data_IF_591257891469
#
_entry.id   IF_591257891469
#
_cell.length_a   1.000
_cell.length_b   1.000
_cell.length_c   1.000
_cell.angle_alpha   90.00
_cell.angle_beta   90.00
_cell.angle_gamma   90.00
#
_symmetry.space_group_name_H-M   'P 1'
#
loop_
_entity.id
_entity.type
_entity.pdbx_description
1 polymer ?
#
# COMPACT_ATOMS: atom_id res chain seq x y z
N UNK A 1 15.18 10.07 -7.88
CA UNK A 1 16.15 11.58 -7.17
C UNK A 1 15.53 11.67 -5.72
N UNK A 2 15.67 10.87 -4.98
CA UNK A 2 15.44 10.68 -3.64
C UNK A 2 16.47 10.26 -2.61
N UNK A 3 17.14 11.24 -2.80
CA UNK A 3 18.75 10.98 -2.15
C UNK A 3 19.06 12.22 -1.39
N UNK A 4 18.01 13.31 -0.99
CA UNK A 4 18.20 14.22 -0.10
C UNK A 4 16.84 14.51 0.82
N UNK A 5 17.37 14.80 2.36
CA UNK A 5 16.35 15.06 2.91
C UNK A 5 15.38 15.95 2.38
N UNK A 6 14.11 15.81 2.70
CA UNK A 6 12.61 16.75 2.24
C UNK A 6 13.17 17.97 3.48
N UNK A 7 14.14 18.01 4.31
CA UNK A 7 13.66 18.86 5.56
C UNK A 7 14.82 19.99 5.11
N UNK A 8 14.34 21.31 4.99
CA UNK A 8 15.22 22.51 4.38
C UNK A 8 15.77 23.00 5.16
N UNK A 9 15.98 22.74 5.90
CA UNK A 9 16.97 23.52 7.18
C UNK A 9 17.76 22.24 7.51
N UNK A 10 18.12 21.11 7.13
CA UNK A 10 18.59 19.25 7.15
C UNK A 10 20.26 19.97 7.28
N UNK A 11 20.68 19.93 7.98
CA UNK A 11 22.30 19.98 8.34
C UNK A 11 23.62 18.77 8.27
N UNK A 12 22.99 18.16 8.19
CA UNK A 12 23.49 16.63 7.60
C UNK A 12 23.25 16.42 6.19
N UNK A 13 24.60 17.28 5.56
CA UNK A 13 24.74 16.65 3.95
C UNK A 13 25.09 15.65 3.90
N UNK A 14 24.72 15.21 2.77
CA UNK A 14 25.16 13.79 2.44
C UNK A 14 26.46 12.74 2.28
N UNK A 15 27.39 13.10 3.54
CA UNK A 15 28.37 13.18 3.10
C UNK A 15 29.16 12.67 4.65
N UNK A 16 28.17 11.42 5.40
CA UNK A 16 29.12 10.70 6.42
C UNK A 16 29.03 9.22 5.56
N UNK A 17 30.12 7.92 6.19
CA UNK A 17 30.64 7.36 5.55
C UNK A 17 29.06 6.20 5.34
N UNK A 18 29.24 4.77 4.75
CA UNK A 18 28.33 4.22 4.34
C UNK A 18 28.02 2.75 5.49
N UNK A 19 27.65 3.56 6.51
CA UNK A 19 27.02 2.60 7.23
C UNK A 19 25.39 3.12 7.94
N UNK A 20 24.31 2.60 7.20
CA UNK A 20 23.19 2.18 7.73
C UNK A 20 22.03 3.96 7.83
N UNK A 21 22.39 4.94 6.64
CA UNK A 21 21.63 5.93 6.95
C UNK A 21 20.81 6.34 5.92
N UNK A 22 20.07 4.90 5.17
CA UNK A 22 18.66 5.00 4.20
C UNK A 22 17.85 6.51 4.88
N UNK A 23 17.26 7.15 3.90
CA UNK A 23 16.32 8.07 3.95
C UNK A 23 15.41 7.31 4.08
N UNK A 24 14.40 7.68 5.26
CA UNK A 24 13.04 7.21 5.32
C UNK A 24 11.72 8.33 4.19
N UNK A 25 10.92 7.20 3.54
CA UNK A 25 10.04 7.84 3.00
C UNK A 25 8.62 7.96 3.90
N UNK A 26 8.06 9.35 3.95
CA UNK A 26 6.74 9.46 4.42
C UNK A 26 5.69 8.70 4.70
N UNK A 27 5.60 8.04 5.83
CA UNK A 27 4.39 6.78 5.48
C UNK A 27 3.00 6.89 5.08
N UNK A 28 3.13 8.27 5.05
CA UNK A 28 1.85 8.94 4.38
C UNK A 28 1.50 8.66 3.12
N UNK A 29 2.92 10.42 2.34
CA UNK A 29 2.23 10.19 1.05
C UNK A 29 3.62 9.50 -0.27
N UNK A 30 4.62 8.67 0.71
CA UNK A 30 5.47 8.03 -0.18
C UNK A 30 6.40 8.91 -1.23
N UNK A 31 6.04 10.01 -1.02
CA UNK A 31 6.81 10.95 -1.90
C UNK A 31 7.80 11.90 -1.18
N UNK A 32 8.03 12.14 0.36
CA UNK A 32 9.19 13.11 0.51
C UNK A 32 10.03 11.67 1.59
N UNK A 33 10.95 11.87 1.46
CA UNK A 33 12.53 11.37 2.74
C UNK A 33 13.33 12.07 3.36
N UNK A 34 13.34 11.68 4.80
CA UNK A 34 13.92 11.90 5.65
C UNK A 34 14.78 11.40 6.21
N UNK A 35 15.92 11.72 6.82
CA UNK A 35 16.96 11.37 7.42
C UNK A 35 17.02 10.85 8.80
N UNK A 36 15.49 12.01 9.33
CA UNK A 36 15.19 10.64 10.81
C UNK A 36 13.78 11.43 11.15
N UNK A 37 13.10 10.44 12.26
CA UNK A 37 11.70 10.92 12.43
C UNK A 37 11.96 13.24 13.16
N UNK A 38 12.85 13.30 13.49
CA UNK A 38 13.10 15.20 14.18
C UNK A 38 12.95 15.88 12.47
N UNK A 39 14.00 15.11 11.63
CA UNK A 39 13.78 16.16 10.52
C UNK A 39 12.53 16.20 9.64
N UNK A 40 11.74 14.86 9.70
CA UNK A 40 10.32 14.86 9.45
C UNK A 40 9.27 15.72 10.09
N UNK A 41 9.19 15.82 11.60
CA UNK A 41 8.73 16.87 12.46
C UNK A 41 8.90 18.34 12.22
N UNK A 42 9.77 18.74 11.88
CA UNK A 42 10.40 19.35 11.37
C UNK A 42 9.76 20.54 10.07
N UNK A 43 9.98 19.52 9.75
CA UNK A 43 9.49 20.15 7.91
C UNK A 43 7.81 19.83 8.07
N UNK A 44 6.75 19.30 9.15
CA UNK A 44 5.91 18.87 9.00
C UNK A 44 4.84 20.25 8.79
N UNK A 45 4.90 21.20 8.88
CA UNK A 45 4.00 22.42 8.92
C UNK A 45 4.23 22.74 7.61
N UNK A 46 5.29 22.75 6.86
CA UNK A 46 5.54 22.98 5.14
C UNK A 46 5.17 21.78 4.60
N UNK A 47 5.28 20.38 5.20
CA UNK A 47 5.00 19.43 4.14
C UNK A 47 3.37 19.31 4.15
N UNK A 48 2.67 19.35 5.42
CA UNK A 48 1.51 18.76 5.37
C UNK A 48 0.49 19.04 4.52
N UNK A 49 0.65 20.44 4.23
CA UNK A 49 -0.55 20.72 3.04
C UNK A 49 -0.12 19.74 1.60
N UNK A 50 0.98 19.61 1.25
CA UNK A 50 1.40 18.92 0.02
C UNK A 50 1.10 17.44 0.56
N UNK A 51 0.95 16.83 1.84
CA UNK A 51 1.44 15.27 1.74
C UNK A 51 -0.32 14.82 1.64
N UNK A 52 -0.24 14.15 0.30
CA UNK A 52 -1.78 13.33 0.09
C UNK A 52 -1.26 11.66 -0.14
N UNK A 53 -1.96 11.01 0.47
CA UNK A 53 -1.74 9.48 0.11
C UNK A 53 -1.79 8.98 -1.08
N UNK A 54 -0.97 8.24 -1.72
CA UNK A 54 -1.27 8.04 -3.14
C UNK A 54 -2.34 7.19 -3.69
N UNK A 55 -2.92 6.85 -4.96
CA UNK A 55 -3.84 6.38 -5.25
C UNK A 55 -3.00 4.94 -5.89
N UNK A 56 -3.62 3.67 -5.66
CA UNK A 56 -3.27 2.74 -6.40
C UNK A 56 -4.36 2.54 -8.15
N UNK A 57 -3.61 2.77 -9.03
CA UNK A 57 -4.39 1.92 -9.95
C UNK A 57 -4.61 1.08 -10.55
N UNK A 58 -5.77 0.14 -10.08
CA UNK A 58 -5.81 -1.10 -9.83
C UNK A 58 -7.28 -1.52 -11.22
N UNK A 59 -6.76 -2.52 -11.94
CA UNK A 59 -7.44 -2.94 -13.29
C UNK A 59 -8.17 -4.11 -12.85
N UNK A 60 -9.74 -4.06 -12.95
CA UNK A 60 -10.11 -5.56 -12.59
C UNK A 60 -11.06 -6.16 -13.61
N UNK A 61 -10.74 -7.65 -13.76
CA UNK A 61 -11.28 -8.13 -14.90
C UNK A 61 -12.16 -8.99 -14.46
N UNK A 62 -13.24 -9.05 -15.24
CA UNK A 62 -14.72 -9.74 -14.68
C UNK A 62 -14.58 -11.08 -15.14
N UNK A 63 -14.93 -12.73 -14.24
CA UNK A 63 -14.36 -13.50 -14.50
C UNK A 63 -13.58 -14.34 -16.03
N UNK A 64 -12.28 -13.77 -15.77
CA UNK A 64 -11.36 -13.83 -16.87
C UNK A 64 -11.14 -15.23 -17.21
N UNK A 65 -11.23 -16.28 -16.51
CA UNK A 65 -11.48 -17.70 -17.11
C UNK A 65 -12.77 -17.49 -17.38
N UNK A 66 -13.89 -17.06 -17.55
CA UNK A 66 -15.27 -17.52 -18.16
C UNK A 66 -15.38 -16.61 -18.83
N UNK A 67 -15.45 -15.40 -19.12
CA UNK A 67 -16.02 -14.45 -19.49
C UNK A 67 -14.67 -13.46 -19.98
N UNK A 68 -14.39 -14.02 -21.42
CA UNK A 68 -13.39 -13.80 -22.32
C UNK A 68 -13.42 -13.23 -23.55
N UNK A 69 -14.41 -13.53 -24.66
CA UNK A 69 -14.65 -12.42 -25.68
C UNK A 69 -16.84 -12.11 -25.93
N UNK A 70 -16.20 -10.51 -25.38
CA UNK A 70 -15.49 -9.51 -25.08
C UNK A 70 -15.20 -8.87 -23.61
N UNK A 71 -13.83 -9.26 -23.02
CA UNK A 71 -13.44 -9.09 -22.16
C UNK A 71 -13.83 -7.92 -21.37
N UNK A 72 -14.31 -7.82 -20.15
CA UNK A 72 -15.18 -7.36 -19.21
C UNK A 72 -14.69 -6.68 -17.97
N UNK A 73 -13.70 -5.35 -18.24
CA UNK A 73 -12.50 -4.89 -17.30
C UNK A 73 -13.03 -3.58 -17.09
N UNK A 74 -12.56 -3.12 -15.73
CA UNK A 74 -12.81 -1.76 -15.69
C UNK A 74 -11.10 -1.29 -14.75
N UNK A 75 -10.90 0.16 -14.71
CA UNK A 75 -9.65 0.61 -14.28
C UNK A 75 -10.21 1.52 -13.35
N UNK A 76 -9.99 1.50 -11.87
CA UNK A 76 -9.96 2.36 -10.70
C UNK A 76 -8.98 3.00 -10.47
N UNK A 77 -8.89 4.72 -10.13
CA UNK A 77 -8.30 5.13 -9.04
C UNK A 77 -8.62 4.89 -7.38
N UNK A 78 -7.96 3.95 -7.19
CA UNK A 78 -8.53 3.40 -5.37
C UNK A 78 -6.60 3.94 -4.39
N UNK A 79 -8.06 4.82 -3.53
CA UNK A 79 -7.00 5.67 -2.07
C UNK A 79 -6.26 4.51 -1.66
N UNK A 80 -4.88 4.52 -1.48
CA UNK A 80 -3.87 3.43 -0.66
C UNK A 80 -4.28 3.10 0.61
N UNK A 81 -5.67 3.82 1.31
CA UNK A 81 -6.09 3.75 2.35
C UNK A 81 -7.38 3.63 2.62
N UNK A 82 -8.31 2.95 1.39
CA UNK A 82 -9.02 2.71 1.32
C UNK A 82 -9.12 1.11 1.82
N UNK A 83 -10.31 1.09 3.09
CA UNK A 83 -10.44 -0.97 2.87
C UNK A 83 -10.95 -0.93 2.38
N UNK A 84 -11.48 -2.70 2.21
CA UNK A 84 -11.98 -3.31 1.26
C UNK A 84 -13.49 -3.13 1.11
N UNK A 85 -13.97 -2.64 2.05
CA UNK A 85 -15.36 -2.46 1.95
C UNK A 85 -15.40 -1.23 0.79
N UNK A 86 -14.73 -0.12 1.10
CA UNK A 86 -14.72 0.82 0.11
C UNK A 86 -14.60 0.71 -1.13
N UNK A 87 -13.53 -0.30 -1.18
CA UNK A 87 -13.56 -0.81 -2.83
C UNK A 87 -14.44 -1.82 -3.13
N UNK A 88 -15.01 -2.47 -2.37
CA UNK A 88 -16.24 -3.61 -2.80
C UNK A 88 -17.01 -2.36 -3.63
N UNK A 89 -17.62 -0.84 -2.65
CA UNK A 89 -18.78 -0.23 -3.14
C UNK A 89 -18.01 0.21 -4.44
N UNK A 90 -16.99 0.59 -4.79
CA UNK A 90 -16.80 1.39 -6.08
C UNK A 90 -16.61 0.06 -6.98
N UNK A 91 -16.75 -1.01 -6.94
CA UNK A 91 -16.71 -1.99 -7.91
C UNK A 91 -18.26 -2.25 -8.26
N UNK A 92 -19.23 -1.81 -7.47
CA UNK A 92 -20.13 -2.25 -7.57
C UNK A 92 -21.08 -0.96 -8.40
N UNK A 93 -20.15 0.45 -8.05
CA UNK A 93 -20.47 1.57 -8.76
C UNK A 93 -19.80 1.21 -10.55
N UNK A 94 -18.78 0.58 -10.19
CA UNK A 94 -18.36 0.80 -11.83
C UNK A 94 -18.43 -0.38 -12.51
N UNK A 95 -19.42 -1.64 -12.36
CA UNK A 95 -20.27 -2.40 -12.70
C UNK A 95 -21.25 -2.59 -12.87
N UNK A 96 -22.23 -1.34 -12.44
CA UNK A 96 -23.34 -1.28 -12.03
C UNK A 96 -24.27 -2.89 -11.35
N UNK A 97 -23.83 -2.87 -10.71
CA UNK A 97 -24.09 -4.12 -9.02
C UNK A 97 -25.28 -3.60 -8.36
N UNK A 98 -26.32 -4.17 -8.08
CA UNK A 98 -27.13 -4.33 -7.08
C UNK A 98 -25.84 -4.21 -5.72
N UNK A 99 -26.50 -3.94 -4.45
CA UNK A 99 -26.15 -4.09 -3.18
C UNK A 99 -27.06 -5.20 -2.53
N UNK A 100 -26.97 -6.41 -3.39
CA UNK A 100 -28.03 -7.15 -2.52
C UNK A 100 -27.07 -8.64 -2.47
N UNK A 101 -26.04 -8.74 -2.58
CA UNK A 101 -25.33 -10.21 -2.34
C UNK A 101 -24.07 -9.81 -1.38
N UNK A 102 -23.64 -10.91 -0.76
CA UNK A 102 -22.67 -10.90 0.10
C UNK A 102 -21.71 -11.26 -0.78
N UNK A 103 -20.57 -10.38 -0.36
CA UNK A 103 -19.35 -10.25 -0.72
C UNK A 103 -18.07 -10.42 -0.03
N UNK A 104 -16.52 -11.25 -0.46
CA UNK A 104 -15.17 -11.36 -0.02
C UNK A 104 -14.57 -10.98 -0.47
N UNK A 105 -13.21 -10.84 -0.19
CA UNK A 105 -11.34 -10.85 -1.09
C UNK A 105 -10.74 -11.49 -0.56
N UNK A 106 -10.09 -12.84 -1.37
CA UNK A 106 -9.05 -13.48 -1.11
C UNK A 106 -8.10 -12.94 -1.80
N UNK A 107 -7.15 -12.45 -0.93
CA UNK A 107 -5.45 -12.19 -1.27
C UNK A 107 -4.38 -12.81 -0.62
N UNK A 108 -3.59 -12.71 -1.05
CA UNK A 108 -2.15 -13.60 -1.04
C UNK A 108 -1.50 -12.67 0.20
N UNK A 109 -1.31 -13.32 1.21
CA UNK A 109 -0.29 -12.68 2.00
C UNK A 109 0.73 -13.08 2.05
N UNK A 110 1.73 -11.30 1.43
CA UNK A 110 3.38 -11.35 0.76
C UNK A 110 3.88 -12.26 1.54
N UNK A 111 3.74 -11.62 2.88
CA UNK A 111 4.60 -12.10 4.22
C UNK A 111 4.55 -14.01 4.43
N UNK A 112 3.48 -14.28 4.37
CA UNK A 112 3.33 -15.46 4.62
C UNK A 112 4.33 -16.49 3.62
N UNK A 113 4.78 -17.68 4.62
CA UNK A 113 6.02 -18.48 3.86
C UNK A 113 5.19 -19.75 4.54
N UNK A 114 5.28 -21.03 3.69
CA UNK A 114 4.75 -22.10 4.02
C UNK A 114 5.75 -22.60 5.20
N UNK A 115 5.24 -23.36 6.18
CA UNK A 115 6.31 -24.19 6.94
C UNK A 115 7.08 -25.20 6.62
N UNK A 116 8.38 -25.51 6.60
CA UNK A 116 9.18 -26.14 6.69
C UNK A 116 9.15 -27.55 6.46
N UNK A 117 8.30 -27.66 8.09
CA UNK A 117 7.99 -28.85 8.64
C UNK A 117 6.59 -29.17 9.53
N UNK A 118 6.02 -30.16 8.41
CA UNK A 118 4.63 -30.85 8.71
C UNK A 118 4.25 -30.79 10.65
N UNK A 119 5.42 -30.71 11.36
CA UNK A 119 5.27 -31.18 12.98
C UNK A 119 4.60 -29.47 13.81
N UNK A 120 5.05 -28.28 12.66
CA UNK A 120 4.51 -27.01 13.14
C UNK A 120 3.38 -27.03 12.23
N UNK A 121 3.26 -27.18 11.72
CA UNK A 121 1.69 -26.67 11.04
C UNK A 121 0.33 -27.63 12.22
N UNK A 122 0.70 -28.81 12.95
CA UNK A 122 0.39 -29.68 13.66
C UNK A 122 0.02 -28.97 14.86
N UNK A 123 1.23 -28.73 15.53
CA UNK A 123 1.36 -27.72 16.58
C UNK A 123 0.59 -26.73 16.71
N UNK A 124 1.11 -25.29 15.39
CA UNK A 124 -0.29 -24.49 15.59
C UNK A 124 -1.71 -24.70 15.44
N UNK A 125 -2.01 -25.62 15.01
CA UNK A 125 -3.43 -26.21 14.69
C UNK A 125 -4.12 -26.62 16.16
N UNK A 126 -2.95 -27.56 17.26
CA UNK A 126 -3.44 -27.80 18.14
C UNK A 126 -3.75 -26.42 19.30
N UNK A 127 -3.52 -25.19 19.17
CA UNK A 127 -3.40 -24.49 19.79
C UNK A 127 -3.78 -22.76 19.60
N UNK A 128 -5.03 -23.53 18.64
CA UNK A 128 -6.11 -22.62 18.38
C UNK A 128 -7.42 -23.65 18.81
#
# INVERSE_FOLDING_TARGET
>A
STDKCGNAVCTTSSASPPDSNSLRLCSRCRRVAYCSLECQSAAWPSHKRACVRPNYIVKFHLAPGQITNPPVTRTLSCPAHAVFYVLHLALQTAFGWATTHSFDFAVVDPDYREPDDIMEIINRRKAM
#
